data_IF_547176668048
#
_entry.id   IF_547176668048
#
_cell.length_a   1.000
_cell.length_b   1.000
_cell.length_c   1.000
_cell.angle_alpha   90.00
_cell.angle_beta   90.00
_cell.angle_gamma   90.00
#
_symmetry.space_group_name_H-M   'P 1'
#
loop_
_entity.id
_entity.type
_entity.pdbx_description
1 polymer ?
#
# COMPACT_ATOMS: atom_id res chain seq x y z
N UNK A 1 -21.10 -23.89 -4.65
CA UNK A 1 -19.45 -24.29 -6.30
C UNK A 1 -20.54 -24.34 -6.92
N UNK A 2 -20.73 -23.45 -7.64
CA UNK A 2 -21.61 -23.44 -9.23
C UNK A 2 -20.44 -24.03 -10.06
N UNK A 3 -21.19 -25.34 -11.22
CA UNK A 3 -20.44 -26.22 -12.10
C UNK A 3 -20.91 -26.03 -12.97
N UNK A 4 -19.76 -25.64 -14.25
CA UNK A 4 -20.96 -25.56 -15.67
C UNK A 4 -19.80 -26.28 -16.19
N UNK A 5 -20.23 -27.20 -17.75
CA UNK A 5 -19.69 -27.93 -18.23
C UNK A 5 -19.84 -27.16 -20.18
N UNK A 6 -18.60 -27.30 -20.68
CA UNK A 6 -18.14 -26.37 -21.80
C UNK A 6 -17.62 -27.74 -22.99
N UNK A 7 -18.10 -27.67 -23.93
CA UNK A 7 -17.02 -28.66 -24.82
C UNK A 7 -16.13 -27.54 -25.95
N UNK A 8 -14.68 -28.31 -26.19
CA UNK A 8 -14.42 -27.45 -27.41
C UNK A 8 -14.52 -27.78 -28.43
N UNK A 9 -14.45 -26.77 -29.39
CA UNK A 9 -14.89 -26.94 -31.05
C UNK A 9 -13.36 -27.89 -31.50
N UNK A 10 -13.16 -28.21 -32.51
CA UNK A 10 -12.21 -28.92 -33.52
C UNK A 10 -11.32 -28.47 -33.49
N UNK A 11 -10.75 -27.27 -33.00
CA UNK A 11 -9.48 -26.51 -32.73
C UNK A 11 -9.03 -25.85 -31.93
N UNK A 12 -9.82 -26.98 -30.41
CA UNK A 12 -9.69 -26.74 -28.80
C UNK A 12 -10.09 -24.79 -28.22
N UNK A 13 -10.70 -24.77 -29.30
CA UNK A 13 -11.60 -23.28 -28.41
C UNK A 13 -12.91 -23.79 -27.39
N UNK A 14 -12.85 -22.78 -26.53
CA UNK A 14 -13.90 -23.25 -25.76
C UNK A 14 -14.31 -21.81 -25.46
N UNK A 15 -15.91 -21.46 -25.69
CA UNK A 15 -16.08 -20.00 -25.50
C UNK A 15 -17.35 -19.99 -23.99
N UNK A 16 -16.69 -19.61 -22.95
CA UNK A 16 -17.42 -19.26 -22.02
C UNK A 16 -18.57 -18.28 -21.92
N UNK A 17 -19.68 -18.42 -21.35
CA UNK A 17 -20.11 -16.76 -21.08
C UNK A 17 -20.03 -16.60 -20.09
N UNK A 18 -19.96 -14.87 -19.72
CA UNK A 18 -19.56 -14.82 -18.93
C UNK A 18 -20.98 -14.29 -17.92
N UNK A 19 -20.95 -14.96 -16.56
CA UNK A 19 -21.99 -14.60 -15.75
C UNK A 19 -21.93 -12.72 -15.54
N UNK A 20 -22.98 -12.26 -15.43
CA UNK A 20 -23.46 -11.02 -14.45
C UNK A 20 -23.38 -10.74 -13.46
N UNK A 21 -23.28 -11.92 -12.58
CA UNK A 21 -23.91 -12.06 -11.38
C UNK A 21 -22.99 -12.00 -10.46
N UNK A 22 -21.78 -11.38 -9.41
CA UNK A 22 -20.30 -11.93 -8.77
C UNK A 22 -19.39 -12.25 -9.33
N UNK A 23 -18.69 -11.78 -8.58
CA UNK A 23 -17.39 -11.81 -8.44
C UNK A 23 -16.78 -12.73 -7.99
N UNK A 24 -16.40 -14.00 -8.50
CA UNK A 24 -16.12 -15.28 -7.83
C UNK A 24 -14.75 -16.00 -8.54
N UNK A 25 -13.89 -16.50 -8.05
CA UNK A 25 -12.75 -16.96 -8.83
C UNK A 25 -12.90 -18.39 -9.26
N UNK A 26 -12.96 -18.05 -10.65
CA UNK A 26 -13.26 -19.34 -11.96
C UNK A 26 -11.93 -20.90 -11.50
N UNK A 27 -12.15 -21.41 -11.83
CA UNK A 27 -10.97 -22.87 -12.03
C UNK A 27 -11.39 -23.49 -12.86
N UNK A 28 -10.64 -23.84 -13.76
CA UNK A 28 -10.70 -24.69 -15.09
C UNK A 28 -10.06 -26.02 -15.00
N UNK A 29 -11.12 -27.29 -15.24
CA UNK A 29 -10.98 -28.26 -15.75
C UNK A 29 -11.31 -29.25 -16.47
N UNK A 30 -10.27 -29.77 -17.41
CA UNK A 30 -10.34 -30.28 -18.83
C UNK A 30 -9.93 -31.67 -18.84
N UNK A 31 -10.86 -32.36 -19.18
CA UNK A 31 -10.81 -34.09 -19.40
C UNK A 31 -10.94 -34.49 -20.82
N UNK A 32 -9.74 -34.73 -21.06
CA UNK A 32 -10.24 -35.76 -22.74
C UNK A 32 -9.67 -37.41 -22.63
N UNK A 33 -11.02 -38.10 -23.01
CA UNK A 33 -10.43 -39.16 -22.97
C UNK A 33 -10.23 -39.98 -21.36
N UNK A 34 -9.35 -40.51 -20.68
CA UNK A 34 -8.90 -40.92 -19.38
C UNK A 34 -8.28 -39.67 -18.86
N UNK A 35 -7.59 -38.55 -19.46
CA UNK A 35 -6.50 -37.44 -18.79
C UNK A 35 -7.48 -36.63 -18.38
N UNK A 36 -6.77 -35.86 -17.30
CA UNK A 36 -7.71 -34.52 -16.48
C UNK A 36 -6.36 -33.43 -16.14
N UNK A 37 -6.35 -32.51 -16.55
CA UNK A 37 -5.89 -30.68 -16.04
C UNK A 37 -6.36 -30.46 -15.30
N UNK A 38 -6.06 -29.98 -14.22
CA UNK A 38 -6.63 -28.91 -13.34
C UNK A 38 -6.26 -27.82 -13.26
N UNK A 39 -6.37 -26.63 -13.61
CA UNK A 39 -5.37 -25.58 -13.51
C UNK A 39 -5.31 -24.69 -11.88
N UNK A 40 -3.96 -24.78 -11.25
CA UNK A 40 -4.07 -23.86 -10.51
C UNK A 40 -4.24 -22.46 -10.20
N UNK A 41 -4.17 -22.03 -11.33
CA UNK A 41 -4.60 -20.77 -11.86
C UNK A 41 -6.37 -20.51 -11.50
N UNK A 42 -6.25 -19.16 -10.31
CA UNK A 42 -8.03 -18.88 -10.72
C UNK A 42 -8.06 -17.49 -12.06
N UNK A 43 -9.40 -17.88 -12.05
CA UNK A 43 -9.28 -16.57 -13.21
C UNK A 43 -10.28 -15.64 -12.29
N UNK A 44 -10.10 -14.36 -12.38
CA UNK A 44 -10.84 -13.40 -11.67
C UNK A 44 -11.91 -12.72 -12.67
N UNK A 45 -13.13 -13.13 -12.81
CA UNK A 45 -13.98 -12.23 -13.28
C UNK A 45 -14.37 -11.30 -13.07
N UNK A 46 -14.06 -9.71 -13.47
CA UNK A 46 -14.26 -8.44 -13.98
C UNK A 46 -15.48 -8.02 -14.46
N UNK A 47 -16.57 -8.01 -13.64
CA UNK A 47 -17.86 -7.65 -14.84
C UNK A 47 -17.73 -5.86 -14.78
N UNK A 48 -17.57 -5.28 -15.35
CA UNK A 48 -17.62 -3.76 -15.48
C UNK A 48 -19.29 -3.55 -16.27
N UNK A 49 -19.92 -3.09 -15.36
CA UNK A 49 -21.32 -2.48 -15.49
C UNK A 49 -20.79 -1.12 -16.42
N UNK A 50 -21.10 -1.31 -18.04
CA UNK A 50 -21.18 0.05 -18.69
C UNK A 50 -22.59 0.91 -18.19
N UNK A 51 -23.27 0.51 -17.81
CA UNK A 51 -24.53 0.85 -17.63
C UNK A 51 -24.75 1.58 -15.68
N UNK A 52 -23.15 1.35 -15.22
CA UNK A 52 -23.07 2.24 -13.84
C UNK A 52 -23.70 4.01 -13.59
N UNK A 53 -24.38 4.06 -12.93
CA UNK A 53 -24.80 5.44 -12.84
C UNK A 53 -23.35 6.86 -12.69
N UNK A 54 -23.19 7.44 -13.67
CA UNK A 54 -22.36 8.72 -13.35
C UNK A 54 -21.70 8.99 -12.15
N UNK A 55 -21.04 9.01 -11.81
CA UNK A 55 -20.05 9.03 -10.43
C UNK A 55 -19.12 9.96 -10.60
N UNK A 56 -19.13 11.24 -9.44
CA UNK A 56 -17.48 11.67 -9.25
C UNK A 56 -16.93 11.40 -7.90
N UNK A 57 -16.07 11.18 -8.47
CA UNK A 57 -15.15 10.53 -6.96
C UNK A 57 -14.51 11.30 -6.44
N UNK A 58 -14.52 11.97 -5.45
CA UNK A 58 -13.11 12.81 -4.87
C UNK A 58 -11.95 12.21 -4.24
N UNK A 59 -10.81 12.55 -4.46
CA UNK A 59 -9.44 12.24 -4.15
C UNK A 59 -8.98 13.62 -3.95
N UNK A 60 -7.89 13.18 -3.05
CA UNK A 60 -7.19 14.53 -2.55
C UNK A 60 -5.58 13.95 -2.95
N UNK A 61 -4.93 14.90 -3.30
CA UNK A 61 -3.25 14.56 -3.77
C UNK A 61 -2.32 15.15 -2.49
N UNK A 62 -1.89 14.47 -2.01
CA UNK A 62 -1.09 15.72 -0.58
C UNK A 62 0.53 15.30 -1.30
N UNK A 63 1.38 16.07 -0.42
CA UNK A 63 2.30 16.24 -0.58
C UNK A 63 3.09 17.38 0.98
N UNK A 64 4.17 16.45 1.03
CA UNK A 64 4.86 16.59 2.55
C UNK A 64 6.35 17.49 2.12
N UNK A 65 6.66 18.57 2.88
CA UNK A 65 8.13 19.22 2.83
C UNK A 65 9.55 18.12 2.55
N UNK A 66 9.08 16.98 3.24
CA UNK A 66 10.20 16.11 3.59
C UNK A 66 9.71 14.54 3.59
N UNK A 67 10.25 13.43 3.29
CA UNK A 67 9.85 12.32 3.69
C UNK A 67 10.16 11.69 4.77
N UNK A 68 11.01 11.89 5.45
CA UNK A 68 11.89 11.61 6.94
C UNK A 68 11.99 13.12 7.87
N UNK A 69 11.47 12.64 8.70
CA UNK A 69 11.06 13.28 10.01
C UNK A 69 11.42 12.69 11.44
N UNK A 70 11.49 14.21 12.32
CA UNK A 70 12.11 13.02 13.63
C UNK A 70 10.94 13.45 14.36
N UNK A 71 10.86 12.76 15.87
CA UNK A 71 9.43 13.07 16.77
C UNK A 71 10.31 14.51 16.85
N UNK A 72 8.85 15.44 17.72
CA UNK A 72 8.69 16.50 17.81
C UNK A 72 8.72 17.84 16.16
N UNK A 73 9.44 17.08 15.44
CA UNK A 73 9.59 17.97 13.99
C UNK A 73 8.55 18.36 13.71
N UNK A 74 8.25 19.24 12.54
CA UNK A 74 6.84 19.88 12.24
C UNK A 74 7.18 19.10 11.10
N UNK A 75 5.80 19.16 10.69
CA UNK A 75 5.14 18.63 8.96
C UNK A 75 4.15 19.25 8.42
N UNK A 76 5.10 20.44 7.32
CA UNK A 76 4.38 20.95 6.20
C UNK A 76 3.80 20.34 4.89
N UNK A 77 2.24 20.98 4.86
CA UNK A 77 2.16 19.49 3.71
C UNK A 77 1.08 20.90 2.80
N UNK A 78 0.64 20.62 1.73
CA UNK A 78 -0.41 20.74 1.00
C UNK A 78 -1.00 19.41 0.41
N UNK A 79 -2.18 20.01 0.23
CA UNK A 79 -3.39 18.83 -0.39
C UNK A 79 -3.91 19.72 -1.79
N UNK A 80 -4.24 18.70 -2.28
CA UNK A 80 -5.30 19.09 -3.76
C UNK A 80 -6.57 18.02 -3.93
N UNK A 81 -7.66 18.88 -3.72
CA UNK A 81 -9.02 17.90 -3.92
C UNK A 81 -9.12 18.35 -5.38
N UNK A 82 -9.48 16.78 -6.05
CA UNK A 82 -9.94 17.04 -7.21
C UNK A 82 -11.42 15.87 -7.14
N UNK A 83 -11.94 16.01 -8.18
CA UNK A 83 -13.21 15.59 -8.72
C UNK A 83 -12.73 14.63 -9.83
N UNK A 84 -13.26 13.33 -9.47
CA UNK A 84 -12.85 12.91 -11.62
C UNK A 84 -14.34 12.14 -11.81
N UNK A 85 -15.01 12.68 -12.56
CA UNK A 85 -16.24 11.78 -13.27
C UNK A 85 -15.44 10.11 -14.09
N UNK A 86 -16.59 9.74 -13.53
CA UNK A 86 -16.30 8.04 -13.68
C UNK A 86 -16.75 7.75 -15.04
N UNK A 87 -17.07 8.27 -15.84
CA UNK A 87 -17.49 8.00 -17.09
C UNK A 87 -16.56 9.07 -18.29
N UNK A 88 -16.50 9.98 -18.31
CA UNK A 88 -15.31 11.42 -18.85
C UNK A 88 -14.16 11.37 -18.72
N UNK A 89 -13.59 10.52 -17.43
CA UNK A 89 -12.59 10.55 -16.76
C UNK A 89 -11.86 11.95 -16.54
N UNK A 90 -12.74 13.08 -17.04
CA UNK A 90 -12.08 13.98 -16.93
C UNK A 90 -12.32 14.34 -15.27
N UNK A 91 -11.08 15.20 -14.60
CA UNK A 91 -10.89 15.46 -13.25
C UNK A 91 -10.72 17.00 -13.41
N UNK A 92 -11.12 17.81 -12.59
CA UNK A 92 -12.11 19.02 -11.96
C UNK A 92 -11.37 19.57 -10.64
N UNK A 93 -10.37 20.44 -10.31
CA UNK A 93 -10.59 21.17 -8.82
C UNK A 93 -11.46 21.31 -8.34
N UNK A 94 -11.21 21.19 -7.06
CA UNK A 94 -12.82 21.58 -6.09
C UNK A 94 -12.79 22.52 -5.07
N UNK A 95 -12.49 23.93 -5.07
CA UNK A 95 -12.76 24.99 -4.25
C UNK A 95 -13.89 24.78 -3.51
N UNK A 96 -13.51 25.61 -2.58
CA UNK A 96 -14.26 25.75 -1.43
C UNK A 96 -14.50 24.10 -0.64
N UNK A 97 -14.10 23.21 -0.70
CA UNK A 97 -14.15 22.34 -0.05
C UNK A 97 -13.86 22.15 1.17
N UNK A 98 -14.56 21.45 2.09
CA UNK A 98 -14.06 21.60 3.27
C UNK A 98 -14.02 20.65 4.10
N UNK A 99 -12.13 19.84 4.31
CA UNK A 99 -12.03 18.23 4.61
C UNK A 99 -11.21 18.71 5.66
N UNK A 100 -11.44 17.20 6.31
CA UNK A 100 -10.56 17.16 7.81
C UNK A 100 -9.82 16.06 7.44
N UNK A 101 -8.54 16.93 7.93
CA UNK A 101 -6.92 16.30 7.33
C UNK A 101 -6.74 15.52 9.02
N UNK A 102 -6.57 14.35 9.17
CA UNK A 102 -5.82 13.00 10.41
C UNK A 102 -4.47 13.39 10.26
N UNK A 103 -3.72 13.65 11.22
CA UNK A 103 -2.04 13.04 11.57
C UNK A 103 -2.58 11.41 11.99
N UNK A 104 -1.90 10.24 11.28
CA UNK A 104 -2.11 9.13 12.19
C UNK A 104 -0.58 8.58 12.53
N UNK A 105 -0.38 7.59 13.25
CA UNK A 105 0.85 7.33 13.86
C UNK A 105 1.09 5.73 13.50
N UNK A 106 2.17 5.21 13.42
CA UNK A 106 3.05 3.88 12.87
C UNK A 106 1.91 3.01 13.08
N UNK A 107 1.30 3.22 14.27
CA UNK A 107 -0.43 2.19 14.45
C UNK A 107 -1.88 2.14 14.29
N UNK A 108 -1.49 3.32 13.37
CA UNK A 108 -2.79 3.76 12.70
C UNK A 108 -3.32 4.39 13.60
N UNK A 109 -3.22 5.10 14.47
CA UNK A 109 -4.06 5.64 15.64
C UNK A 109 -3.88 7.01 15.62
N UNK A 110 -4.99 8.07 15.73
CA UNK A 110 -5.63 9.23 15.17
C UNK A 110 -4.45 9.69 16.24
N UNK A 111 -3.45 10.96 16.08
CA UNK A 111 -2.55 11.34 16.89
C UNK A 111 -3.82 13.00 16.92
N UNK A 112 -3.85 13.90 16.04
CA UNK A 112 -4.34 14.85 15.92
C UNK A 112 -5.54 14.90 14.62
N UNK A 113 -5.72 16.21 14.30
CA UNK A 113 -6.83 16.58 13.35
C UNK A 113 -6.65 17.98 13.15
N UNK A 114 -7.04 18.52 11.83
CA UNK A 114 -7.48 19.57 11.37
C UNK A 114 -8.43 19.65 10.31
N UNK A 115 -9.68 21.13 10.59
CA UNK A 115 -10.13 21.06 9.47
C UNK A 115 -9.94 22.21 8.88
N UNK A 116 -9.63 22.22 6.88
CA UNK A 116 -9.01 22.64 6.33
C UNK A 116 -10.28 22.93 4.37
N UNK A 117 -10.41 24.52 4.49
CA UNK A 117 -10.99 24.32 3.27
C UNK A 117 -9.98 25.15 1.75
N UNK A 118 -10.26 24.07 0.86
CA UNK A 118 -9.30 24.51 -0.17
C UNK A 118 -10.12 25.88 -0.80
N UNK A 119 -8.80 26.58 -1.36
CA UNK A 119 -9.02 27.68 -1.78
C UNK A 119 -10.04 27.59 -3.66
N UNK A 120 -9.54 28.79 -3.89
CA UNK A 120 -10.22 29.04 -5.65
C UNK A 120 -9.11 27.77 -6.28
N UNK A 121 -7.57 27.64 -5.96
CA UNK A 121 -7.60 26.25 -6.74
C UNK A 121 -7.61 24.96 -6.74
N UNK A 122 -8.43 24.57 -5.66
CA UNK A 122 -8.83 23.39 -5.21
C UNK A 122 -8.05 23.50 -4.27
N UNK A 123 -6.79 23.51 -3.37
CA UNK A 123 -5.70 23.79 -2.64
C UNK A 123 -5.95 23.73 -0.86
N UNK A 124 -5.75 23.19 -0.41
CA UNK A 124 -5.42 23.77 1.26
C UNK A 124 -3.68 23.64 1.54
N UNK A 125 -3.12 23.93 2.66
CA UNK A 125 -1.68 23.84 3.29
C UNK A 125 -1.85 23.74 4.90
N UNK A 126 -1.23 23.04 5.10
CA UNK A 126 -1.35 23.08 6.77
C UNK A 126 -0.01 22.41 7.54
N UNK A 127 0.21 22.33 8.95
CA UNK A 127 1.17 21.61 9.42
C UNK A 127 0.92 21.10 10.68
N UNK A 128 1.84 19.88 10.95
CA UNK A 128 1.18 19.23 12.62
C UNK A 128 2.64 18.97 12.78
N UNK A 129 2.35 18.96 14.30
CA UNK A 129 4.18 18.92 14.85
C UNK A 129 3.43 17.47 15.40
N UNK A 130 4.95 16.69 15.26
CA UNK A 130 5.09 14.99 15.13
C UNK A 130 5.37 14.63 16.79
N UNK A 131 4.12 14.00 17.17
CA UNK A 131 4.48 13.71 18.73
C UNK A 131 5.89 12.98 19.52
N UNK A 132 6.15 13.31 20.12
CA UNK A 132 7.32 12.66 20.87
C UNK A 132 6.98 11.22 21.94
N UNK A 133 8.41 10.52 22.07
CA UNK A 133 7.35 9.41 23.18
C UNK A 133 6.63 8.40 22.40
N UNK A 134 6.24 8.28 20.91
CA UNK A 134 5.08 7.32 20.31
C UNK A 134 6.29 6.32 19.67
N UNK A 135 6.05 4.94 18.80
CA UNK A 135 6.84 4.55 18.42
C UNK A 135 7.33 4.78 16.66
N UNK A 136 8.40 5.35 16.82
CA UNK A 136 8.68 5.65 15.25
C UNK A 136 8.39 4.14 14.00
N UNK A 137 8.18 5.45 13.09
CA UNK A 137 8.10 4.45 11.95
C UNK A 137 7.08 4.94 10.56
N UNK A 138 6.17 4.59 10.32
CA UNK A 138 5.83 5.24 8.98
C UNK A 138 4.16 5.70 9.90
N UNK A 139 3.90 7.00 9.93
CA UNK A 139 3.14 7.89 10.01
C UNK A 139 2.62 8.60 8.45
N UNK A 140 1.49 8.38 8.71
CA UNK A 140 0.55 9.46 7.23
C UNK A 140 -0.28 10.32 8.02
N UNK A 141 -0.85 11.14 6.86
CA UNK A 141 -2.00 12.35 6.61
C UNK A 141 -2.90 11.52 5.88
N UNK A 142 -4.12 11.78 6.35
CA UNK A 142 -5.54 10.91 6.20
C UNK A 142 -6.42 12.26 5.90
N UNK A 143 -6.86 12.49 4.21
CA UNK A 143 -8.59 12.91 4.82
C UNK A 143 -9.43 11.90 4.63
N UNK A 144 -10.32 12.54 5.93
CA UNK A 144 -11.08 11.99 6.03
C UNK A 144 -12.14 11.11 5.28
N UNK A 145 -12.95 12.18 4.60
CA UNK A 145 -14.22 11.48 3.36
C UNK A 145 -13.69 10.75 2.32
N UNK A 146 -12.61 11.05 1.98
CA UNK A 146 -11.46 10.32 0.20
C UNK A 146 -10.76 8.88 0.78
N UNK A 147 -10.16 8.86 1.97
CA UNK A 147 -9.67 7.85 2.98
C UNK A 147 -7.99 8.41 1.86
N UNK A 148 -8.02 9.44 0.92
CA UNK A 148 -6.69 9.64 0.50
C UNK A 148 -5.84 9.88 1.52
N UNK A 149 -4.26 9.08 1.30
CA UNK A 149 -3.33 9.53 2.45
C UNK A 149 -1.98 9.24 1.84
N UNK A 150 -1.26 10.08 2.84
CA UNK A 150 0.54 10.38 2.06
C UNK A 150 0.97 9.76 3.37
N UNK A 151 2.07 8.96 3.11
CA UNK A 151 3.13 8.12 4.18
C UNK A 151 4.52 9.13 4.44
N UNK A 152 4.99 8.76 5.55
CA UNK A 152 6.51 9.99 5.58
C UNK A 152 6.78 9.35 7.15
N UNK A 153 8.26 8.74 6.61
CA UNK A 153 8.84 8.24 8.31
C UNK A 153 9.13 9.41 8.82
N UNK A 154 8.80 8.76 10.18
CA UNK A 154 9.40 9.27 11.62
C UNK A 154 10.45 8.40 12.20
N UNK A 155 11.64 8.69 12.38
CA UNK A 155 12.78 7.93 12.94
C UNK A 155 13.63 8.65 13.67
N UNK A 156 14.09 8.73 14.47
CA UNK A 156 15.55 8.95 15.73
C UNK A 156 16.50 8.79 15.29
N UNK A 157 17.19 9.32 14.33
CA UNK A 157 18.52 8.86 14.16
C UNK A 157 19.35 8.95 14.85
N UNK A 158 19.92 8.26 15.51
CA UNK A 158 20.97 8.25 15.89
C UNK A 158 22.04 7.62 15.37
N UNK A 159 23.47 7.84 15.20
CA UNK A 159 25.00 8.07 14.66
C UNK A 159 24.99 6.75 14.93
N UNK A 160 25.02 5.31 13.68
CA UNK A 160 25.19 4.92 14.66
C UNK A 160 26.26 4.59 14.68
N UNK A 161 27.51 4.16 16.35
CA UNK A 161 28.21 4.14 16.77
C UNK A 161 29.40 2.64 16.57
N UNK A 162 28.52 1.76 16.15
CA UNK A 162 28.89 0.33 15.31
C UNK A 162 28.58 0.12 14.44
N UNK A 163 29.50 -0.75 13.52
CA UNK A 163 28.62 -1.99 12.50
C UNK A 163 28.77 -3.52 13.41
N UNK A 164 27.85 -4.09 12.82
CA UNK A 164 28.47 -5.53 13.48
C UNK A 164 28.11 -6.31 11.57
N UNK A 165 28.94 -7.73 11.71
CA UNK A 165 28.93 -8.56 10.83
C UNK A 165 28.97 -9.53 10.85
N UNK A 166 28.01 -10.57 10.11
CA UNK A 166 28.24 -11.65 10.27
C UNK A 166 28.68 -12.05 9.33
N UNK A 167 29.36 -13.33 9.35
CA UNK A 167 30.41 -13.98 8.64
C UNK A 167 29.79 -15.11 8.02
N UNK A 168 29.28 -15.07 6.72
CA UNK A 168 27.99 -16.57 6.14
C UNK A 168 29.04 -17.46 6.48
N UNK A 169 28.59 -18.26 7.05
CA UNK A 169 28.99 -20.00 7.16
C UNK A 169 29.63 -20.61 6.00
N UNK A 170 30.48 -21.32 6.04
CA UNK A 170 31.00 -22.08 4.61
C UNK A 170 30.99 -23.64 5.08
N UNK A 171 30.43 -23.99 3.56
CA UNK A 171 30.01 -25.60 3.67
C UNK A 171 28.95 -26.05 3.50
N UNK A 172 28.42 -26.94 3.21
CA UNK A 172 26.89 -27.55 3.31
C UNK A 172 26.42 -28.31 4.40
N UNK A 173 25.31 -27.82 5.03
CA UNK A 173 24.54 -28.41 5.71
C UNK A 173 23.57 -29.16 5.82
N UNK A 174 23.33 -30.30 6.30
CA UNK A 174 21.56 -31.26 6.39
C UNK A 174 20.64 -30.60 7.75
N UNK A 175 19.11 -30.74 7.19
CA UNK A 175 18.50 -30.78 8.22
C UNK A 175 19.06 -31.33 9.75
N UNK A 176 18.91 -30.38 10.67
CA UNK A 176 19.32 -30.94 12.02
C UNK A 176 20.61 -30.48 12.40
N UNK A 177 21.67 -30.42 11.70
CA UNK A 177 23.15 -30.21 11.64
C UNK A 177 23.12 -28.77 12.17
N UNK A 178 24.29 -28.64 13.79
CA UNK A 178 24.28 -27.46 14.16
C UNK A 178 25.34 -26.85 13.35
N UNK A 179 25.24 -25.43 13.29
CA UNK A 179 25.95 -24.29 12.40
C UNK A 179 26.56 -23.56 13.20
N UNK A 180 27.62 -23.41 13.77
CA UNK A 180 28.60 -22.11 14.23
C UNK A 180 28.53 -20.84 13.73
N UNK A 181 27.92 -19.59 13.70
CA UNK A 181 28.40 -18.31 13.22
C UNK A 181 28.81 -17.25 13.72
N UNK A 182 29.83 -16.89 13.03
CA UNK A 182 30.71 -15.91 13.40
C UNK A 182 30.41 -14.42 13.49
N UNK A 183 30.30 -13.76 14.53
CA UNK A 183 29.84 -12.18 14.58
C UNK A 183 30.98 -11.66 14.87
N UNK A 184 31.18 -9.65 14.02
CA UNK A 184 31.76 -9.55 14.77
C UNK A 184 31.40 -7.94 14.84
N UNK A 185 31.80 -7.31 15.89
CA UNK A 185 31.19 -5.97 16.39
C UNK A 185 32.51 -4.83 16.17
N UNK A 186 32.21 -3.53 15.41
CA UNK A 186 33.44 -2.94 15.39
C UNK A 186 32.64 -1.45 15.84
N UNK A 187 33.19 -1.05 16.04
CA UNK A 187 32.77 0.70 16.45
C UNK A 187 33.34 1.37 15.17
N UNK A 188 32.77 2.17 14.87
CA UNK A 188 33.57 3.52 13.87
C UNK A 188 34.52 3.98 14.07
N UNK A 189 34.99 3.99 15.49
CA UNK A 189 36.39 4.55 15.86
C UNK A 189 37.50 3.89 16.07
N UNK A 190 37.41 2.51 15.46
CA UNK A 190 37.94 1.65 15.03
C UNK A 190 38.01 0.21 16.16
N UNK A 191 37.59 0.72 17.31
CA UNK A 191 37.94 -0.94 18.43
C UNK A 191 36.68 -1.65 18.42
N UNK A 192 37.57 -2.73 19.01
CA UNK A 192 36.30 -3.67 18.84
C UNK A 192 35.46 -3.50 19.86
N UNK A 193 34.31 -4.31 20.02
CA UNK A 193 32.72 -4.57 21.30
C UNK A 193 33.12 -4.91 21.60
N UNK A 194 33.71 -5.48 22.77
CA UNK A 194 32.59 -6.34 23.53
C UNK A 194 31.19 -6.20 24.00
N UNK A 195 30.12 -7.54 23.99
CA UNK A 195 29.46 -7.31 24.94
C UNK A 195 29.03 -8.74 25.25
#
# INVERSE_FOLDING_TARGET
>A
IKKEKYKSDKNGYVKMTRSRENYYNQYIQVNYGKDELFTDDSYYNYYYDANQPEKNNLRTFFFTDRSIYRPGQTVYFKGIVVSTNSKSRKSVIVPGHTSSILLMDANHQKVTELSLTTNEYGSFSGKFVLPEGRLNGNFFIQEAATSSQQYFSVEEYKRPKFSVEIKKPEGSYRVNDSITVTGIAKAYAGNNIDG
#
